data_IF_913638503027
#
_entry.id   IF_913638503027
#
_cell.length_a   1.000
_cell.length_b   1.000
_cell.length_c   1.000
_cell.angle_alpha   90.00
_cell.angle_beta   90.00
_cell.angle_gamma   90.00
#
_symmetry.space_group_name_H-M   'P 1'
#
loop_
_entity.id
_entity.type
_entity.pdbx_description
1 polymer ?
#
# COMPACT_ATOMS: atom_id res chain seq x y z
N UNK A 1 2.24 6.76 6.45
CA UNK A 1 3.51 8.08 6.43
C UNK A 1 4.19 8.03 6.10
N UNK A 2 5.23 8.78 5.30
CA UNK A 2 6.21 9.32 4.63
C UNK A 2 7.44 9.75 5.98
N UNK A 3 8.09 8.69 6.20
CA UNK A 3 8.58 9.47 7.27
C UNK A 3 9.62 10.58 7.22
N UNK A 4 10.41 10.68 6.18
CA UNK A 4 11.73 11.68 4.90
C UNK A 4 10.62 12.44 5.02
N UNK A 5 9.42 12.57 4.92
CA UNK A 5 8.73 14.17 4.57
C UNK A 5 8.92 14.76 5.49
N UNK A 6 9.76 14.48 6.72
CA UNK A 6 9.73 15.77 7.99
C UNK A 6 10.81 16.85 7.66
N UNK A 7 11.63 15.90 6.92
CA UNK A 7 13.33 16.47 6.78
C UNK A 7 12.94 17.03 5.15
N UNK A 8 12.58 16.65 4.55
CA UNK A 8 12.80 16.71 3.19
C UNK A 8 11.39 16.87 2.45
N UNK A 9 10.91 17.64 2.17
CA UNK A 9 9.63 17.07 0.78
C UNK A 9 9.48 16.71 -0.28
N UNK A 10 10.76 16.43 -0.37
CA UNK A 10 10.78 15.60 -1.69
C UNK A 10 10.48 14.22 -1.68
N UNK A 11 10.52 13.63 -0.39
CA UNK A 11 10.22 12.36 -0.33
C UNK A 11 8.45 12.12 -0.43
N UNK A 12 7.48 12.87 0.17
CA UNK A 12 6.55 13.60 -0.81
C UNK A 12 5.93 13.40 -1.85
N UNK A 13 6.50 14.57 -2.70
CA UNK A 13 6.66 14.38 -4.03
C UNK A 13 6.83 12.96 -4.73
N UNK A 14 7.82 12.14 -4.71
CA UNK A 14 8.51 10.73 -5.29
C UNK A 14 7.14 10.14 -4.82
N UNK A 15 6.81 9.69 -3.76
CA UNK A 15 5.69 9.06 -2.90
C UNK A 15 4.35 9.48 -3.86
N UNK A 16 4.16 11.04 -3.62
CA UNK A 16 2.66 11.11 -4.89
C UNK A 16 2.66 10.50 -6.42
N UNK A 17 4.30 11.08 -7.06
CA UNK A 17 4.59 10.39 -8.37
C UNK A 17 4.33 9.08 -8.64
N UNK A 18 5.19 8.05 -7.75
CA UNK A 18 4.80 6.59 -7.62
C UNK A 18 3.55 6.36 -7.21
N UNK A 19 2.89 7.13 -6.34
CA UNK A 19 1.53 5.79 -5.78
C UNK A 19 0.23 6.12 -7.50
N UNK A 20 0.22 7.86 -7.89
CA UNK A 20 -0.35 7.66 -8.80
C UNK A 20 0.23 6.92 -10.11
N UNK A 21 1.05 6.74 -10.81
CA UNK A 21 1.90 5.96 -11.13
C UNK A 21 1.13 4.63 -11.40
N UNK A 22 1.01 3.59 -10.04
CA UNK A 22 0.81 2.66 -9.78
C UNK A 22 -1.07 2.58 -10.01
N UNK A 23 -1.46 3.55 -9.53
CA UNK A 23 -2.60 3.56 -9.24
C UNK A 23 -3.83 4.36 -9.99
N UNK A 24 -3.22 5.09 -10.81
CA UNK A 24 -3.87 5.91 -12.06
C UNK A 24 -4.37 7.44 -11.40
N UNK A 25 -4.71 7.11 -9.91
CA UNK A 25 -5.50 7.99 -9.33
C UNK A 25 -4.93 9.27 -8.67
N UNK A 26 -4.98 10.54 -7.83
CA UNK A 26 -4.11 11.83 -8.36
C UNK A 26 -4.12 11.14 -6.60
N UNK A 27 -3.18 11.24 -5.80
CA UNK A 27 -3.14 10.88 -4.45
C UNK A 27 -3.40 12.36 -3.52
N UNK A 28 -4.41 11.87 -2.68
CA UNK A 28 -4.67 13.03 -1.10
C UNK A 28 -3.94 13.06 -0.48
N UNK A 29 -3.10 14.54 -0.45
CA UNK A 29 -2.35 14.91 0.78
C UNK A 29 -2.50 14.98 1.73
N UNK A 30 -2.42 14.49 2.99
CA UNK A 30 -2.90 14.41 4.58
C UNK A 30 -1.46 15.04 5.20
N UNK A 31 -2.48 16.18 6.16
CA UNK A 31 -1.40 16.95 7.33
C UNK A 31 -1.91 16.36 8.83
N UNK A 32 -0.62 16.84 9.23
CA UNK A 32 -0.32 16.16 10.64
C UNK A 32 -1.57 16.94 11.53
N UNK A 33 -2.47 16.25 11.83
CA UNK A 33 -3.69 16.53 13.19
C UNK A 33 -3.27 17.02 14.10
N UNK A 34 -1.93 16.48 14.78
CA UNK A 34 -1.70 16.63 16.14
C UNK A 34 -0.38 17.29 16.15
N UNK A 35 0.31 17.57 17.11
CA UNK A 35 1.85 18.22 17.66
C UNK A 35 2.22 16.75 18.03
N UNK A 36 3.08 16.00 18.05
CA UNK A 36 3.96 14.93 18.44
C UNK A 36 5.72 15.26 19.05
N UNK A 37 5.76 16.29 20.32
CA UNK A 37 7.64 16.17 20.07
C UNK A 37 8.29 15.51 19.58
N UNK A 38 8.17 13.58 20.37
CA UNK A 38 8.98 12.63 20.42
C UNK A 38 9.11 12.39 18.30
N UNK A 39 8.18 12.24 17.24
CA UNK A 39 8.92 12.81 16.45
C UNK A 39 8.99 13.67 15.50
N UNK A 40 9.20 14.85 15.81
CA UNK A 40 9.30 16.11 15.17
C UNK A 40 7.71 16.68 14.40
N UNK A 41 6.93 16.00 15.14
CA UNK A 41 5.40 16.29 13.99
C UNK A 41 5.10 17.48 14.11
N UNK A 42 4.94 18.63 13.86
CA UNK A 42 3.83 19.61 13.79
C UNK A 42 2.51 19.61 13.45
N UNK A 43 1.49 20.11 13.86
CA UNK A 43 0.31 20.16 13.10
C UNK A 43 0.49 21.39 11.66
N UNK A 44 -0.81 20.61 10.92
CA UNK A 44 -0.54 21.13 9.79
C UNK A 44 0.67 20.92 8.54
N UNK A 45 1.58 19.99 8.98
CA UNK A 45 2.54 19.45 8.13
C UNK A 45 2.22 18.07 7.11
N UNK A 46 2.29 18.69 6.07
CA UNK A 46 2.40 17.07 4.97
C UNK A 46 3.42 15.77 5.57
N UNK A 47 2.10 14.69 5.78
CA UNK A 47 2.97 13.57 6.14
C UNK A 47 2.75 12.36 5.74
N UNK A 48 1.49 12.38 5.00
CA UNK A 48 1.08 11.17 3.94
C UNK A 48 0.60 11.39 3.22
N UNK A 49 0.32 10.76 2.38
CA UNK A 49 -0.39 10.30 0.87
C UNK A 49 -1.30 9.13 1.05
N UNK A 50 -2.82 9.54 0.43
CA UNK A 50 -3.47 8.35 0.24
C UNK A 50 -4.19 8.40 -1.28
N UNK A 51 -4.37 7.56 -1.83
CA UNK A 51 -4.93 7.01 -2.93
C UNK A 51 -6.27 6.20 -2.93
N UNK A 52 -7.15 6.26 -3.11
CA UNK A 52 -8.58 5.32 -3.13
C UNK A 52 -8.91 5.01 -4.54
N UNK A 53 -8.70 3.32 -4.83
CA UNK A 53 -9.08 3.10 -6.08
C UNK A 53 -10.86 2.66 -5.75
N UNK A 54 -11.58 2.26 -7.12
CA UNK A 54 -13.29 1.36 -6.60
C UNK A 54 -13.24 0.95 -7.70
N UNK A 55 -14.46 -0.31 -7.57
CA UNK A 55 -15.38 -0.57 -8.90
C UNK A 55 -13.86 -1.45 -9.56
N UNK A 56 -13.82 -1.50 -11.23
CA UNK A 56 -12.90 -1.66 -12.27
C UNK A 56 -11.65 -1.53 -11.59
N UNK A 57 -11.01 -0.30 -11.37
CA UNK A 57 -9.47 0.36 -11.23
C UNK A 57 -9.13 -0.88 -9.82
N UNK A 58 -9.70 -1.05 -8.35
CA UNK A 58 -9.31 -1.45 -7.47
C UNK A 58 -9.21 -3.22 -7.83
N UNK A 59 -10.01 -3.61 -8.63
CA UNK A 59 -10.08 -5.09 -9.31
C UNK A 59 -8.50 -5.21 -10.25
N UNK A 60 -8.80 -4.27 -10.97
CA UNK A 60 -6.91 -4.54 -11.84
C UNK A 60 -5.63 -3.86 -10.96
N UNK A 61 -6.15 -3.41 -9.87
CA UNK A 61 -4.73 -3.39 -8.94
C UNK A 61 -4.12 -4.08 -8.46
N UNK A 62 -5.32 -5.21 -8.04
CA UNK A 62 -5.80 -6.05 -7.09
C UNK A 62 -5.11 -8.06 -8.05
N UNK A 63 -5.73 -7.57 -9.43
CA UNK A 63 -5.13 -8.50 -10.15
C UNK A 63 -3.77 -8.43 -10.57
N UNK A 64 -2.72 -7.52 -10.90
CA UNK A 64 -1.05 -6.84 -10.99
C UNK A 64 -0.81 -7.13 -10.24
N UNK A 65 -1.48 -7.28 -8.58
CA UNK A 65 -0.42 -7.57 -7.36
C UNK A 65 -0.44 -9.07 -7.27
N UNK A 66 -1.57 -9.64 -7.73
CA UNK A 66 -1.84 -11.21 -7.62
C UNK A 66 -0.44 -12.37 -8.58
N UNK A 67 -0.91 -11.46 -10.08
CA UNK A 67 -0.68 -12.14 -11.10
C UNK A 67 0.91 -11.58 -11.37
N UNK A 68 1.42 -10.56 -11.00
CA UNK A 68 2.64 -9.46 -11.37
C UNK A 68 3.45 -9.48 -10.45
N UNK A 69 2.95 -8.82 -9.37
CA UNK A 69 4.03 -7.86 -7.92
C UNK A 69 4.26 -9.45 -7.30
N UNK A 70 3.60 -10.03 -6.77
CA UNK A 70 3.36 -11.39 -5.55
C UNK A 70 4.55 -12.00 -6.06
N UNK A 71 4.30 -12.70 -7.16
CA UNK A 71 5.23 -13.60 -7.15
C UNK A 71 6.87 -12.91 -7.76
N UNK A 72 7.48 -11.88 -8.08
CA UNK A 72 8.43 -11.41 -7.80
C UNK A 72 9.00 -11.21 -6.78
N UNK A 73 8.39 -10.96 -5.68
CA UNK A 73 8.52 -11.00 -4.64
C UNK A 73 9.18 -12.22 -4.00
N UNK A 74 10.71 -11.85 -3.68
CA UNK A 74 11.91 -12.76 -2.63
C UNK A 74 11.65 -13.32 -1.82
N UNK A 75 11.37 -14.60 -1.19
CA UNK A 75 11.36 -14.68 0.04
C UNK A 75 9.85 -14.38 0.84
N UNK A 76 9.04 -14.10 0.34
CA UNK A 76 7.45 -13.83 0.48
C UNK A 76 6.43 -14.99 0.53
N UNK A 77 5.79 -14.87 1.67
CA UNK A 77 5.51 -16.09 1.97
C UNK A 77 3.84 -16.05 1.99
N UNK A 78 3.20 -14.53 1.74
CA UNK A 78 2.14 -13.88 1.19
C UNK A 78 1.68 -13.10 2.49
N UNK A 79 0.49 -12.83 2.42
CA UNK A 79 -0.45 -12.11 3.33
C UNK A 79 -0.80 -13.03 4.36
N UNK A 80 -0.68 -11.82 5.51
CA UNK A 80 -0.56 -12.48 6.97
C UNK A 80 -1.83 -13.29 7.41
N UNK A 81 -2.41 -14.37 7.81
CA UNK A 81 -3.58 -14.72 8.20
C UNK A 81 -4.61 -13.94 9.51
N UNK A 82 -3.49 -13.79 10.00
CA UNK A 82 -3.96 -12.93 10.85
C UNK A 82 -4.30 -11.47 10.64
N UNK A 83 -4.50 -11.20 9.73
CA UNK A 83 -4.70 -9.57 9.27
C UNK A 83 -6.32 -9.23 8.84
N UNK A 84 -6.94 -8.41 9.54
CA UNK A 84 -8.06 -7.74 9.58
C UNK A 84 -8.57 -6.87 10.66
N UNK A 85 -9.82 -6.56 10.51
CA UNK A 85 -10.38 -5.21 11.27
C UNK A 85 -11.17 -5.61 12.32
N UNK A 86 -11.94 -6.76 11.91
CA UNK A 86 -13.50 -7.65 12.47
C UNK A 86 -14.63 -6.97 11.46
N UNK A 87 -14.23 -6.37 10.17
CA UNK A 87 -15.46 -5.68 9.67
C UNK A 87 -15.12 -6.17 8.25
N UNK A 88 -14.60 -7.47 7.98
CA UNK A 88 -13.98 -7.62 6.49
C UNK A 88 -13.16 -6.79 5.60
N UNK A 89 -12.38 -5.78 6.45
CA UNK A 89 -10.94 -5.35 5.39
C UNK A 89 -10.11 -5.85 5.99
N UNK A 90 -9.13 -6.00 5.10
CA UNK A 90 -7.96 -6.81 5.23
C UNK A 90 -6.72 -6.30 4.42
N UNK A 91 -5.55 -5.93 5.23
CA UNK A 91 -4.55 -4.65 4.98
C UNK A 91 -3.18 -5.78 4.59
N UNK A 92 -2.69 -5.29 3.75
CA UNK A 92 -1.22 -5.99 3.86
C UNK A 92 -0.78 -4.70 3.08
N UNK A 93 1.16 -4.83 3.07
CA UNK A 93 2.22 -3.90 3.08
C UNK A 93 3.25 -4.32 1.53
N UNK A 94 3.36 -3.55 1.12
CA UNK A 94 4.92 -3.84 0.14
C UNK A 94 5.82 -2.50 0.86
N UNK A 95 7.14 -3.49 0.88
CA UNK A 95 8.43 -2.57 1.37
C UNK A 95 8.76 -2.17 0.16
N UNK A 96 9.93 -1.30 0.29
CA UNK A 96 10.38 -0.31 -0.83
C UNK A 96 10.80 -1.48 -2.17
N UNK A 97 11.75 -3.06 -2.09
CA UNK A 97 11.58 -3.60 -2.84
C UNK A 97 10.27 -4.35 -3.39
N UNK A 98 9.11 -4.64 -2.65
CA UNK A 98 8.13 -4.51 -3.02
C UNK A 98 7.37 -3.61 -4.53
N UNK A 99 7.31 -2.48 -3.30
CA UNK A 99 7.18 -1.25 -4.84
C UNK A 99 7.62 -1.13 -5.77
N UNK A 100 9.35 -1.39 -6.15
CA UNK A 100 9.86 -1.81 -7.47
C UNK A 100 9.80 -2.32 -8.47
N UNK A 101 8.62 -3.41 -8.10
CA UNK A 101 8.31 -4.65 -8.76
C UNK A 101 7.07 -4.72 -9.62
N UNK A 102 6.63 -3.09 -9.14
CA UNK A 102 5.18 -2.73 -10.48
C UNK A 102 5.70 -2.72 -11.25
N UNK A 103 5.04 -2.80 -12.66
CA UNK A 103 5.70 -2.44 -13.72
C UNK A 103 5.91 -0.88 -14.15
N UNK A 104 4.74 -0.36 -13.93
CA UNK A 104 4.30 1.36 -13.81
C UNK A 104 5.95 2.08 -12.84
N UNK A 105 6.31 1.49 -12.54
CA UNK A 105 7.31 2.08 -11.62
C UNK A 105 8.96 1.23 -12.15
N UNK A 106 8.92 0.14 -12.58
CA UNK A 106 9.61 -0.53 -13.49
C UNK A 106 10.13 0.02 -14.63
N UNK A 107 9.02 0.54 -15.60
CA UNK A 107 9.62 1.14 -16.71
C UNK A 107 10.19 2.75 -16.50
N UNK A 108 10.02 3.07 -15.91
CA UNK A 108 10.83 4.51 -15.30
C UNK A 108 11.45 4.66 -14.16
N UNK A 109 12.09 3.40 -13.73
CA UNK A 109 12.89 3.28 -12.43
C UNK A 109 14.25 4.39 -12.35
N UNK A 110 14.69 4.45 -13.50
CA UNK A 110 15.75 5.23 -13.27
C UNK A 110 15.93 7.29 -12.85
N UNK A 111 13.99 7.11 -13.36
CA UNK A 111 13.76 8.68 -13.17
C UNK A 111 13.33 8.76 -11.51
N UNK A 112 13.74 7.72 -11.10
CA UNK A 112 12.96 7.63 -9.12
C UNK A 112 14.05 7.74 -8.56
N UNK A 113 14.61 8.37 -7.62
CA UNK A 113 16.08 8.45 -7.34
C UNK A 113 15.88 7.41 -5.71
N UNK A 114 16.69 6.56 -5.50
CA UNK A 114 16.72 5.26 -4.90
C UNK A 114 16.11 5.13 -3.80
N UNK A 115 17.17 6.40 -3.21
CA UNK A 115 16.50 6.19 -1.51
C UNK A 115 15.35 6.83 -1.31
N UNK A 116 14.43 7.87 -2.11
CA UNK A 116 13.16 7.99 -2.44
C UNK A 116 12.22 7.52 -1.79
N UNK A 117 12.16 6.30 -3.02
CA UNK A 117 11.38 5.37 -3.28
C UNK A 117 10.37 4.56 -1.98
N UNK A 118 9.55 5.01 -1.34
CA UNK A 118 9.04 4.69 0.07
C UNK A 118 8.04 3.02 -0.36
N UNK A 119 8.34 2.14 0.78
CA UNK A 119 6.62 1.23 0.68
C UNK A 119 5.62 1.74 0.77
N UNK A 120 4.53 1.22 0.92
CA UNK A 120 3.50 1.76 1.34
C UNK A 120 2.05 0.50 1.35
N UNK A 121 1.30 0.80 2.30
CA UNK A 121 0.28 -0.35 3.12
C UNK A 121 -1.44 -0.13 1.46
N UNK A 122 -1.69 -1.36 1.73
CA UNK A 122 -3.00 -1.23 1.32
C UNK A 122 -4.03 -1.99 1.83
N UNK A 123 -5.16 -1.47 2.00
CA UNK A 123 -6.33 -1.71 2.83
C UNK A 123 -7.27 -1.92 1.50
N UNK A 124 -7.94 -3.65 1.74
CA UNK A 124 -9.13 -3.99 0.52
C UNK A 124 -9.97 -4.14 1.39
N UNK A 125 -10.82 -2.81 0.96
CA UNK A 125 -12.72 -2.85 1.48
C UNK A 125 -12.92 -3.97 0.72
N UNK A 126 -13.78 -4.56 1.53
CA UNK A 126 -14.81 -6.07 0.63
C UNK A 126 -15.86 -5.47 1.32
N UNK A 127 -17.23 -6.08 0.54
CA UNK A 127 -18.88 -6.65 1.21
C UNK A 127 -18.77 -7.44 2.06
N UNK A 128 -17.48 -8.05 2.24
CA UNK A 128 -17.70 -8.99 3.95
C UNK A 128 -18.20 -8.55 5.24
N UNK A 129 -18.47 -9.20 5.65
CA UNK A 129 -19.53 -8.45 7.17
C UNK A 129 -18.24 -9.47 8.58
N UNK A 130 -17.29 -10.07 7.80
CA UNK A 130 -16.48 -10.98 8.64
C UNK A 130 -14.72 -11.18 7.98
N UNK A 131 -13.92 -11.10 8.48
CA UNK A 131 -12.62 -11.34 8.08
C UNK A 131 -12.19 -12.57 7.46
N UNK A 132 -13.41 -13.65 8.35
CA UNK A 132 -13.12 -15.06 7.55
C UNK A 132 -13.66 -14.81 6.21
N UNK A 133 -14.67 -14.24 6.13
CA UNK A 133 -15.78 -13.91 4.27
C UNK A 133 -14.52 -13.59 3.60
N UNK A 134 -14.16 -12.31 3.83
CA UNK A 134 -13.09 -11.65 3.12
C UNK A 134 -11.87 -12.36 2.60
N UNK A 135 -11.51 -12.98 3.40
CA UNK A 135 -10.43 -14.16 3.40
C UNK A 135 -10.41 -14.89 2.57
N UNK A 136 -11.61 -15.32 2.74
CA UNK A 136 -11.92 -16.76 1.91
C UNK A 136 -12.09 -16.45 0.30
N UNK A 137 -12.76 -15.14 0.11
CA UNK A 137 -13.31 -14.16 -0.71
C UNK A 137 -11.90 -13.74 -2.02
N UNK A 138 -10.66 -13.47 -1.04
CA UNK A 138 -9.63 -12.80 -1.89
C UNK A 138 -8.68 -14.06 -2.04
N UNK A 139 -9.02 -15.10 -1.22
CA UNK A 139 -8.02 -16.68 -1.77
C UNK A 139 -8.74 -16.76 -2.90
N UNK A 140 -9.82 -17.23 -3.14
CA UNK A 140 -10.45 -17.09 -4.02
C UNK A 140 -10.54 -16.51 -5.56
N UNK A 141 -9.89 -15.21 -5.14
CA UNK A 141 -9.18 -14.93 -6.06
C UNK A 141 -7.21 -14.84 -6.96
N UNK A 142 -7.26 -15.73 -5.80
CA UNK A 142 -5.73 -16.21 -5.77
C UNK A 142 -4.60 -14.96 -4.74
N UNK A 143 -5.32 -14.40 -3.66
CA UNK A 143 -4.06 -13.97 -2.95
C UNK A 143 -3.49 -14.77 -1.69
N UNK A 144 -2.32 -15.35 -2.19
CA UNK A 144 -1.40 -16.08 -0.89
C UNK A 144 -1.93 -15.51 0.22
N UNK A 145 -2.10 -16.53 1.52
CA UNK A 145 -2.22 -16.15 2.65
C UNK A 145 -1.27 -17.07 2.95
N UNK A 146 -0.70 -16.79 4.74
CA UNK A 146 0.37 -17.40 5.15
C UNK A 146 0.09 -17.45 6.63
N UNK A 147 0.47 -18.19 7.47
CA UNK A 147 0.36 -18.51 9.20
C UNK A 147 -1.03 -18.44 9.60
N UNK A 148 -1.22 -18.60 11.09
CA UNK A 148 -2.68 -18.82 11.81
C UNK A 148 -3.53 -18.18 11.15
N UNK A 149 -5.02 -18.95 10.51
CA UNK A 149 -6.03 -18.21 10.26
C UNK A 149 -6.62 -17.51 11.41
N UNK A 150 -7.30 -16.60 11.93
CA UNK A 150 -8.07 -16.33 13.01
C UNK A 150 -9.72 -15.81 12.68
N UNK A 151 -10.38 -16.78 12.48
CA UNK A 151 -11.87 -16.77 12.50
C UNK A 151 -12.67 -14.89 12.69
#
# INVERSE_FOLDING_TARGET
>A
MVKGALGDSAYLHVAGILLQAITGVRPEIHKASHNVAQFGIRRGMPVSLTCTMRNNDALEFLDKCINVVFPKIKDWSGVKGTTGDSSGNLSFGFNREGTILFPEVQVNYDMYPPRLIPGFHVTVKTTATSDRHARLLLSAMGVPFYGKMVD
#
